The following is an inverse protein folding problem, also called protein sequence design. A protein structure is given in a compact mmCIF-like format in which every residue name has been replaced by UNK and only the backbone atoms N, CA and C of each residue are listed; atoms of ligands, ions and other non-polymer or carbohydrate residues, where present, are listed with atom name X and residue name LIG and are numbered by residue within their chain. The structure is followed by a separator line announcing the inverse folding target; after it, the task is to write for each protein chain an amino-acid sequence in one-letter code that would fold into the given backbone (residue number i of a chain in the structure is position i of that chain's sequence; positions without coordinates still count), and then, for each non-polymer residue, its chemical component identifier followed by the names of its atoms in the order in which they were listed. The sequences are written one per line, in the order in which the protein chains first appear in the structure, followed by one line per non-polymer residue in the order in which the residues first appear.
data_IF_887333729984
#
_entry.id   IF_887333729984
#
_cell.length_a   1.000
_cell.length_b   1.000
_cell.length_c   1.000
_cell.angle_alpha   90.00
_cell.angle_beta   90.00
_cell.angle_gamma   90.00
#
_symmetry.space_group_name_H-M   'P 1'
#
loop_
_entity.id
_entity.type
_entity.pdbx_description
1 polymer ?
#
# COMPACT_ATOMS: atom_id res chain seq x y z
N UNK A 1 -0.68 22.70 21.49
CA UNK A 1 0.39 22.69 20.26
C UNK A 1 -0.33 22.27 18.89
N UNK A 2 -0.04 23.41 17.98
CA UNK A 2 -0.31 22.97 16.36
C UNK A 2 0.21 21.94 16.01
N UNK A 3 -0.13 20.72 15.68
CA UNK A 3 0.02 19.57 15.22
C UNK A 3 0.57 19.30 14.03
N UNK A 4 2.42 19.14 13.98
CA UNK A 4 2.87 19.50 12.45
C UNK A 4 2.32 18.44 11.42
N UNK A 5 2.17 19.28 10.45
CA UNK A 5 1.77 18.64 9.14
C UNK A 5 2.07 17.64 8.80
N UNK A 6 1.52 16.66 8.15
CA UNK A 6 2.02 15.68 7.46
C UNK A 6 3.18 16.00 5.90
N UNK A 7 3.82 16.12 6.11
CA UNK A 7 4.34 16.32 4.27
C UNK A 7 5.07 14.83 3.24
N UNK A 8 4.68 15.18 2.50
CA UNK A 8 5.13 14.16 1.69
C UNK A 8 5.82 15.02 0.19
N UNK A 9 7.04 14.08 -0.41
CA UNK A 9 7.33 14.31 -1.74
C UNK A 9 6.64 13.93 -3.22
N UNK A 10 5.73 14.75 -3.73
CA UNK A 10 5.16 14.25 -5.23
C UNK A 10 6.32 14.36 -5.83
N UNK A 11 6.49 12.70 -6.53
CA UNK A 11 7.27 12.45 -6.97
C UNK A 11 7.48 13.00 -8.82
N UNK A 12 6.22 13.12 -9.15
CA UNK A 12 6.19 13.45 -10.80
C UNK A 12 6.36 15.01 -10.78
N UNK A 13 5.89 15.88 -9.53
CA UNK A 13 5.90 17.11 -9.34
C UNK A 13 6.82 17.71 -9.21
N UNK A 14 8.05 17.36 -8.41
CA UNK A 14 9.00 17.40 -7.96
C UNK A 14 8.96 18.48 -6.77
N UNK A 15 7.79 18.44 -5.97
CA UNK A 15 7.66 19.73 -5.00
C UNK A 15 7.27 18.32 -3.48
N UNK A 16 7.49 19.59 -2.68
CA UNK A 16 6.87 18.83 -0.95
C UNK A 16 5.59 19.27 -0.66
N UNK A 17 4.81 18.89 -0.99
CA UNK A 17 3.15 19.02 -0.22
C UNK A 17 2.59 18.68 0.98
N UNK A 18 1.47 19.27 1.45
CA UNK A 18 0.87 18.92 2.40
C UNK A 18 0.00 17.70 2.47
N UNK A 19 -0.57 16.54 3.32
CA UNK A 19 -1.27 15.53 3.23
C UNK A 19 -2.54 15.74 3.92
N UNK A 20 -3.96 15.86 2.72
CA UNK A 20 -5.23 16.43 3.73
C UNK A 20 -5.37 14.95 3.74
N UNK A 21 -5.52 14.62 5.07
CA UNK A 21 -5.77 13.41 5.80
C UNK A 21 -7.48 13.52 5.87
N UNK A 22 -7.93 12.39 4.98
CA UNK A 22 -9.68 11.75 5.34
C UNK A 22 -9.82 11.69 6.58
N UNK A 23 -11.02 12.47 7.59
CA UNK A 23 -10.91 12.30 8.90
C UNK A 23 -10.30 12.75 9.94
N UNK A 24 -9.32 13.54 9.52
CA UNK A 24 -8.03 14.36 9.87
C UNK A 24 -8.17 14.60 12.00
N UNK A 25 -9.66 15.21 12.10
CA UNK A 25 -9.76 15.67 13.86
C UNK A 25 -10.05 14.15 14.42
N UNK A 26 -11.02 13.36 13.32
CA UNK A 26 -11.54 12.18 14.48
C UNK A 26 -9.82 11.21 14.81
N UNK A 27 -8.89 10.58 13.52
CA UNK A 27 -7.71 10.09 13.67
C UNK A 27 -6.88 10.66 14.94
N UNK A 28 -6.71 12.31 14.71
CA UNK A 28 -5.96 13.28 16.01
C UNK A 28 -6.63 12.58 17.10
N UNK A 29 -7.91 12.98 17.27
CA UNK A 29 -8.21 13.00 18.72
C UNK A 29 -8.54 11.32 19.17
N UNK A 30 -8.46 9.86 18.24
CA UNK A 30 -8.62 8.87 18.28
C UNK A 30 -6.90 8.35 19.34
N UNK A 31 -6.21 8.79 18.83
CA UNK A 31 -4.74 8.77 18.56
C UNK A 31 -4.04 9.71 19.64
N UNK A 32 -4.70 10.70 19.91
CA UNK A 32 -3.88 12.32 20.21
C UNK A 32 -4.63 12.15 21.96
N UNK A 33 -5.76 12.05 22.30
CA UNK A 33 -6.44 12.64 23.33
C UNK A 33 -6.37 10.91 24.14
N UNK A 34 -6.66 11.52 25.56
CA UNK A 34 -7.00 10.05 26.48
C UNK A 34 -8.10 9.41 26.08
N UNK A 35 -9.12 10.32 25.95
CA UNK A 35 -10.85 9.94 26.14
C UNK A 35 -10.38 8.97 24.35
N UNK A 36 -9.94 9.50 22.93
CA UNK A 36 -9.51 8.56 21.90
C UNK A 36 -8.89 7.30 22.44
N UNK A 37 -7.76 7.26 23.11
CA UNK A 37 -7.08 5.94 23.29
C UNK A 37 -7.71 4.88 24.21
N UNK A 38 -9.08 5.49 25.18
CA UNK A 38 -9.72 4.51 25.69
C UNK A 38 -10.75 4.10 24.14
N UNK A 39 -11.03 5.05 23.85
CA UNK A 39 -12.03 4.14 22.46
C UNK A 39 -11.32 2.88 21.43
N UNK A 40 -10.11 3.52 21.40
CA UNK A 40 -9.35 2.84 20.16
C UNK A 40 -9.12 1.43 21.10
N UNK A 41 -8.79 1.65 21.78
CA UNK A 41 -8.35 -0.11 23.16
C UNK A 41 -9.59 -0.39 23.40
N UNK A 42 -11.35 0.05 23.29
CA UNK A 42 -12.52 -0.97 23.26
C UNK A 42 -13.14 -1.35 22.41
N UNK A 43 -13.03 -0.62 21.16
CA UNK A 43 -14.02 0.13 19.81
C UNK A 43 -13.27 -0.29 18.46
N UNK A 44 -12.35 0.59 18.51
CA UNK A 44 -11.67 1.24 17.10
C UNK A 44 -10.66 -0.39 16.61
N UNK A 45 -9.98 -0.75 17.46
CA UNK A 45 -8.96 -2.04 17.05
C UNK A 45 -9.66 -3.19 16.70
N UNK A 46 -11.17 -3.22 16.96
CA UNK A 46 -11.85 -4.41 16.92
C UNK A 46 -12.46 -4.64 15.36
N UNK A 47 -12.97 -5.50 14.99
CA UNK A 47 -13.31 -5.71 13.64
C UNK A 47 -14.64 -5.65 13.75
N UNK A 48 -15.83 -5.48 14.75
CA UNK A 48 -17.00 -5.00 14.44
C UNK A 48 -17.25 -3.91 13.81
N UNK A 49 -17.15 -2.59 14.64
CA UNK A 49 -16.88 -1.36 14.19
C UNK A 49 -16.54 -0.64 12.75
N UNK A 50 -15.18 -1.71 12.44
CA UNK A 50 -15.26 -1.68 11.15
C UNK A 50 -15.66 -2.45 10.14
N UNK A 51 -16.19 -3.47 10.45
CA UNK A 51 -17.53 -4.51 9.60
C UNK A 51 -18.49 -3.77 9.16
N UNK A 52 -18.95 -3.14 10.35
CA UNK A 52 -20.49 -2.11 10.45
C UNK A 52 -20.35 -1.48 9.68
N UNK A 53 -19.41 -0.23 9.60
CA UNK A 53 -18.86 0.74 9.03
C UNK A 53 -18.35 0.20 7.25
N UNK A 54 -17.64 -0.93 6.65
CA UNK A 54 -17.70 -1.52 5.60
C UNK A 54 -19.24 -1.96 4.98
N UNK A 55 -19.83 -2.44 5.81
CA UNK A 55 -21.36 -2.66 5.16
C UNK A 55 -22.16 -2.06 5.18
N UNK A 56 -22.50 -0.71 5.76
CA UNK A 56 -22.88 0.79 5.22
C UNK A 56 -22.72 1.46 3.90
N UNK A 57 -21.60 0.80 3.72
CA UNK A 57 -20.10 1.59 2.59
C UNK A 57 -20.95 0.78 1.17
N UNK A 58 -21.22 -1.05 1.94
CA UNK A 58 -22.27 -1.75 0.22
C UNK A 58 -23.45 -1.26 -0.28
N UNK A 59 -24.32 0.04 0.94
CA UNK A 59 -25.37 -0.25 0.87
C UNK A 59 -25.78 1.16 -0.91
N UNK A 60 -26.50 0.52 -1.50
CA UNK A 60 -26.66 1.93 -2.49
C UNK A 60 -26.81 2.96 -2.28
N UNK A 61 -27.60 3.50 -0.69
CA UNK A 61 -27.41 4.65 -0.25
C UNK A 61 -26.15 5.89 -0.04
N UNK A 62 -25.02 4.58 0.28
CA UNK A 62 -24.13 4.78 -0.24
C UNK A 62 -22.79 5.53 -1.44
N UNK A 63 -23.67 5.71 -2.18
CA UNK A 63 -23.32 6.22 -3.93
C UNK A 63 -23.53 7.84 -3.88
N UNK A 64 -24.22 7.89 -3.15
CA UNK A 64 -24.49 9.44 -3.00
C UNK A 64 -22.99 10.78 -2.58
N UNK A 65 -22.55 9.50 -1.89
CA UNK A 65 -21.03 10.10 -1.47
C UNK A 65 -19.90 10.10 -2.69
N UNK A 66 -20.31 9.62 -3.76
CA UNK A 66 -19.20 9.38 -4.52
C UNK A 66 -18.76 10.83 -5.32
N UNK A 67 -19.63 11.46 -5.77
CA UNK A 67 -19.49 12.62 -6.58
C UNK A 67 -19.08 13.92 -5.46
N UNK A 68 -19.57 13.93 -3.95
CA UNK A 68 -18.73 14.96 -3.32
C UNK A 68 -17.57 14.27 -2.99
N UNK A 69 -17.17 13.05 -2.70
CA UNK A 69 -15.72 12.85 -2.48
C UNK A 69 -14.64 13.33 -3.64
N UNK A 70 -15.44 12.88 -4.69
CA UNK A 70 -14.52 13.31 -6.45
C UNK A 70 -14.01 14.64 -6.19
N UNK A 71 -14.96 15.74 -6.02
CA UNK A 71 -15.19 17.15 -5.95
C UNK A 71 -14.25 17.33 -4.74
N UNK A 72 -14.58 17.38 -3.73
CA UNK A 72 -13.45 17.51 -2.38
C UNK A 72 -11.40 16.91 -2.63
N UNK A 73 -11.54 16.00 -3.07
CA UNK A 73 -10.25 15.58 -3.01
C UNK A 73 -9.64 15.62 -4.76
N UNK A 74 -10.78 16.65 -6.05
CA UNK A 74 -10.11 16.61 -6.84
C UNK A 74 -9.03 15.31 -7.71
N UNK A 75 -10.14 14.15 -7.94
CA UNK A 75 -9.99 12.97 -8.47
C UNK A 75 -10.05 13.29 -9.87
N UNK A 76 -9.03 12.59 -10.46
CA UNK A 76 -9.43 12.34 -11.80
C UNK A 76 -10.18 11.49 -12.67
N UNK A 77 -11.14 11.74 -12.79
CA UNK A 77 -12.21 11.29 -13.47
C UNK A 77 -11.88 10.30 -14.67
N UNK A 78 -11.05 10.64 -15.27
CA UNK A 78 -11.01 10.63 -16.94
C UNK A 78 -10.29 9.26 -16.72
N UNK A 79 -9.22 8.98 -15.70
CA UNK A 79 -8.53 7.75 -15.61
C UNK A 79 -9.90 6.68 -15.12
N UNK A 80 -10.89 6.94 -14.76
CA UNK A 80 -12.03 6.11 -14.32
C UNK A 80 -12.34 4.96 -15.48
N UNK A 81 -12.39 3.60 -15.17
CA UNK A 81 -12.81 2.62 -15.72
C UNK A 81 -14.44 2.84 -16.52
N UNK A 82 -15.32 3.12 -15.60
CA UNK A 82 -16.56 3.66 -15.35
C UNK A 82 -16.97 5.17 -15.17
N UNK A 83 -17.63 5.73 -15.76
CA UNK A 83 -18.27 7.34 -15.62
C UNK A 83 -19.08 7.11 -13.75
N UNK A 84 -18.32 8.30 -12.95
CA UNK A 84 -18.77 8.26 -11.41
C UNK A 84 -20.49 8.11 -10.99
N UNK A 85 -21.08 8.15 -12.37
CA UNK A 85 -22.34 8.22 -11.85
C UNK A 85 -22.92 6.62 -12.28
N UNK A 86 -22.37 5.55 -12.28
CA UNK A 86 -22.41 4.76 -12.74
C UNK A 86 -21.94 3.55 -11.45
N UNK A 87 -21.53 3.90 -10.55
CA UNK A 87 -21.00 3.24 -9.14
C UNK A 87 -22.57 2.98 -8.22
N UNK A 88 -22.82 2.12 -7.71
CA UNK A 88 -23.77 1.51 -7.01
C UNK A 88 -23.81 1.75 -5.68
N UNK A 89 -22.29 1.89 -5.48
CA UNK A 89 -21.85 2.07 -3.42
C UNK A 89 -20.55 2.96 -3.54
N UNK A 90 -20.79 3.52 -2.54
CA UNK A 90 -19.14 4.33 -2.06
C UNK A 90 -18.18 2.85 -1.98
N UNK A 91 -18.26 1.79 -1.74
CA UNK A 91 -17.34 0.85 -1.58
C UNK A 91 -16.61 0.35 -2.96
N UNK A 92 -17.97 -0.08 -4.18
CA UNK A 92 -17.38 0.03 -5.57
C UNK A 92 -16.61 1.32 -6.46
N UNK A 93 -17.32 2.51 -5.77
CA UNK A 93 -16.13 2.95 -6.00
C UNK A 93 -14.49 3.35 -5.17
N UNK A 94 -14.64 2.69 -4.41
CA UNK A 94 -13.34 3.61 -3.44
C UNK A 94 -12.47 1.95 -3.79
N UNK A 95 -12.97 0.53 -4.37
CA UNK A 95 -11.91 -0.37 -5.44
C UNK A 95 -12.38 -0.31 -6.93
N UNK A 96 -12.37 1.04 -7.36
CA UNK A 96 -12.56 1.37 -8.16
C UNK A 96 -11.64 0.70 -9.94
N UNK A 97 -11.80 0.25 -10.87
CA UNK A 97 -10.88 -0.33 -11.85
C UNK A 97 -10.61 1.00 -12.51
N UNK A 98 -9.20 1.80 -12.84
CA UNK A 98 -8.67 2.36 -14.14
C UNK A 98 -8.65 1.76 -15.25
N UNK A 99 -9.15 2.51 -16.50
CA UNK A 99 -8.61 2.60 -17.51
C UNK A 99 -7.31 1.90 -18.21
N UNK A 100 -7.64 0.81 -19.23
CA UNK A 100 -6.36 0.17 -19.36
C UNK A 100 -4.98 1.55 -19.87
N UNK A 101 -4.31 1.74 -19.64
CA UNK A 101 -2.90 2.57 -19.57
C UNK A 101 -2.30 3.92 -18.91
N UNK A 102 -3.65 3.90 -17.73
CA UNK A 102 -4.14 4.84 -16.72
C UNK A 102 -2.58 4.72 -15.68
N UNK A 103 -2.06 3.60 -16.06
CA UNK A 103 -1.30 3.52 -14.92
C UNK A 103 -0.04 2.42 -15.59
N UNK A 104 0.77 3.15 -16.51
CA UNK A 104 2.31 2.59 -17.42
C UNK A 104 2.95 1.89 -16.52
N UNK A 105 3.21 0.82 -16.83
CA UNK A 105 4.28 0.12 -16.39
C UNK A 105 5.75 -0.06 -16.89
N UNK A 106 6.87 0.59 -16.14
CA UNK A 106 7.92 1.11 -16.37
C UNK A 106 8.68 -0.61 -16.56
N UNK A 107 9.61 -0.09 -17.59
CA UNK A 107 10.16 -1.28 -18.76
C UNK A 107 9.32 -2.15 -19.53
N UNK A 108 8.48 -2.05 -19.49
CA UNK A 108 7.38 -2.19 -20.50
C UNK A 108 7.37 -1.47 -21.84
N UNK A 109 7.46 -1.99 -22.97
CA UNK A 109 7.47 -1.36 -24.40
C UNK A 109 6.23 -1.25 -24.20
N UNK A 110 6.23 0.19 -24.83
CA UNK A 110 4.48 1.03 -25.30
C UNK A 110 3.89 -0.08 -26.80
N UNK A 111 3.64 -1.32 -26.69
CA UNK A 111 3.08 -1.47 -27.87
C UNK A 111 1.69 -0.97 -27.80
N UNK A 112 1.26 -0.41 -29.18
CA UNK A 112 0.19 -0.06 -29.40
C UNK A 112 -0.90 -0.45 -28.71
N UNK A 113 -1.88 -0.07 -28.80
CA UNK A 113 -3.11 -0.40 -28.15
C UNK A 113 -3.86 -1.64 -28.47
N UNK A 114 -3.97 -2.87 -28.14
CA UNK A 114 -4.58 -3.88 -28.59
C UNK A 114 -3.96 -5.42 -28.76
N UNK A 115 -2.38 -5.10 -28.52
CA UNK A 115 -1.65 -6.62 -28.36
C UNK A 115 -1.29 -6.95 -26.89
N UNK A 116 -1.37 -7.91 -26.95
CA UNK A 116 -0.54 -8.46 -25.58
C UNK A 116 0.93 -8.01 -25.49
N UNK A 117 1.07 -7.34 -24.02
CA UNK A 117 2.40 -7.29 -23.86
C UNK A 117 3.93 -7.89 -24.03
N UNK A 118 4.33 -7.23 -25.59
CA UNK A 118 5.06 -8.14 -25.85
C UNK A 118 6.45 -7.92 -24.74
N UNK A 119 6.96 -9.33 -24.42
CA UNK A 119 7.46 -9.59 -23.39
C UNK A 119 8.44 -8.86 -22.91
N UNK A 120 8.90 -7.93 -22.06
CA UNK A 120 9.78 -6.76 -21.53
C UNK A 120 11.11 -7.38 -21.97
N UNK A 121 11.85 -7.04 -22.79
CA UNK A 121 13.03 -7.29 -22.52
C UNK A 121 13.81 -7.12 -21.53
N UNK A 122 14.73 -8.01 -22.28
CA UNK A 122 16.18 -8.71 -20.57
C UNK A 122 16.01 -7.93 -19.48
N UNK A 123 15.95 -6.35 -20.05
CA UNK A 123 16.74 -5.07 -19.24
C UNK A 123 15.12 -4.84 -18.83
N UNK A 124 14.04 -4.78 -19.15
CA UNK A 124 12.45 -4.76 -18.43
C UNK A 124 11.98 -5.56 -17.61
N UNK A 125 12.83 -6.94 -17.74
CA UNK A 125 12.68 -8.16 -16.61
C UNK A 125 13.15 -7.63 -15.39
N UNK A 126 14.60 -6.71 -15.10
CA UNK A 126 15.52 -6.37 -14.15
C UNK A 126 14.77 -4.78 -13.40
N UNK A 127 13.57 -4.72 -13.67
CA UNK A 127 12.84 -3.24 -13.19
C UNK A 127 11.75 -4.16 -12.14
N UNK A 128 11.84 -3.38 -11.04
CA UNK A 128 10.68 -3.63 -10.39
C UNK A 128 9.65 -2.50 -10.39
N UNK A 129 8.40 -2.22 -9.82
CA UNK A 129 7.65 -1.43 -9.75
C UNK A 129 7.03 -0.98 -8.58
N UNK A 130 6.46 -0.18 -8.67
CA UNK A 130 5.47 0.29 -7.70
C UNK A 130 4.48 -0.83 -7.11
N UNK A 131 3.80 -0.86 -6.04
CA UNK A 131 2.82 -1.91 -6.33
C UNK A 131 1.55 -1.61 -6.14
N UNK A 132 1.61 0.07 -5.72
CA UNK A 132 -0.08 0.69 -5.64
C UNK A 132 0.58 2.39 -5.86
N UNK A 133 -0.82 3.13 -6.16
CA UNK A 133 -0.40 4.30 -5.87
C UNK A 133 -0.81 4.51 -4.63
N UNK A 134 0.15 5.73 -4.04
CA UNK A 134 -0.03 6.01 -2.48
C UNK A 134 1.39 6.84 -2.29
N UNK A 135 2.00 6.90 -0.60
CA UNK A 135 2.77 7.30 -0.23
C UNK A 135 4.00 6.44 0.35
N UNK A 136 5.03 6.05 -0.36
CA UNK A 136 6.04 5.11 -0.06
C UNK A 136 7.34 5.38 0.72
N UNK A 137 7.65 4.51 1.43
CA UNK A 137 9.14 4.72 2.13
C UNK A 137 9.79 3.54 1.80
N UNK A 138 10.89 3.58 1.56
CA UNK A 138 11.77 2.68 0.79
C UNK A 138 12.91 2.67 2.00
N UNK A 139 13.33 1.38 2.60
CA UNK A 139 14.28 1.07 2.85
C UNK A 139 15.65 -0.07 2.57
N UNK A 140 16.72 0.71 1.74
CA UNK A 140 17.39 -0.41 1.76
C UNK A 140 18.13 -1.26 2.35
N UNK A 141 17.99 -1.07 3.30
CA UNK A 141 18.68 -1.90 4.44
C UNK A 141 17.82 -2.05 5.66
N UNK A 142 17.16 -3.46 6.01
CA UNK A 142 15.86 -3.23 7.25
C UNK A 142 16.70 -3.30 8.82
N UNK A 143 18.01 -3.77 8.76
CA UNK A 143 18.85 -3.76 10.03
C UNK A 143 19.39 -2.12 10.37
N UNK A 144 19.66 -1.71 9.25
CA UNK A 144 20.04 -0.18 9.11
C UNK A 144 19.23 0.91 9.55
N UNK A 145 18.18 0.53 8.88
CA UNK A 145 16.57 1.69 8.86
C UNK A 145 15.88 1.54 10.66
N UNK A 146 16.89 1.51 11.75
CA UNK A 146 15.87 1.71 12.99
C UNK A 146 15.49 2.91 13.32
N UNK A 147 14.30 2.81 13.39
CA UNK A 147 13.35 4.49 13.74
C UNK A 147 13.05 5.24 12.67
N UNK A 148 13.03 4.79 11.25
CA UNK A 148 12.36 5.41 10.02
C UNK A 148 11.20 6.37 10.86
N UNK A 149 10.06 5.92 11.38
CA UNK A 149 8.36 6.23 12.07
C UNK A 149 9.13 6.74 13.77
N UNK A 150 9.67 6.18 14.08
CA UNK A 150 9.67 6.14 15.50
C UNK A 150 10.96 5.74 16.22
N UNK A 151 11.92 6.95 16.42
CA UNK A 151 13.25 6.57 17.13
C UNK A 151 13.43 5.50 18.31
N UNK A 152 14.65 4.68 17.69
CA UNK A 152 14.87 3.32 18.91
C UNK A 152 14.10 2.02 18.51
N UNK A 153 12.63 2.16 17.59
CA UNK A 153 12.16 0.85 17.33
C UNK A 153 12.32 0.18 16.06
N UNK A 154 12.83 -0.97 16.53
CA UNK A 154 13.13 -2.00 15.47
C UNK A 154 12.10 -2.47 14.28
N UNK A 155 11.86 -2.65 13.46
CA UNK A 155 10.48 -3.27 12.56
C UNK A 155 10.85 -4.80 13.39
N UNK A 156 9.71 -5.97 13.40
CA UNK A 156 9.54 -6.90 14.37
C UNK A 156 9.51 -7.91 12.85
N UNK A 157 10.29 -7.90 11.86
CA UNK A 157 10.19 -8.95 11.26
C UNK A 157 9.19 -10.39 11.10
N UNK A 158 9.95 -11.29 12.48
CA UNK A 158 9.75 -12.34 12.41
C UNK A 158 7.74 -12.05 13.05
N UNK A 159 7.68 -11.10 13.77
CA UNK A 159 6.59 -11.08 14.40
C UNK A 159 5.62 -10.65 13.45
N UNK A 160 6.03 -10.21 12.15
CA UNK A 160 5.00 -9.20 11.08
C UNK A 160 4.76 -10.18 9.97
N UNK A 161 6.33 -11.39 9.60
CA UNK A 161 5.87 -12.67 9.02
C UNK A 161 5.07 -13.73 9.58
N UNK A 162 5.17 -13.45 11.01
CA UNK A 162 4.63 -14.65 11.61
C UNK A 162 5.40 -16.43 11.71
N UNK A 163 6.56 -16.33 11.16
CA UNK A 163 7.61 -17.09 10.94
C UNK A 163 9.01 -16.74 10.86
N UNK A 164 9.35 -17.11 11.54
CA UNK A 164 10.93 -17.01 11.96
C UNK A 164 12.19 -17.22 11.18
N UNK A 165 11.79 -18.27 10.42
CA UNK A 165 12.51 -18.98 9.52
C UNK A 165 12.53 -17.96 8.21
N UNK A 166 11.28 -17.76 7.83
CA UNK A 166 10.99 -16.88 6.92
C UNK A 166 11.42 -15.34 6.93
N UNK A 167 11.76 -14.85 8.47
CA UNK A 167 12.09 -13.39 8.67
C UNK A 167 13.60 -13.63 8.49
N UNK A 168 14.71 -14.88 8.64
CA UNK A 168 15.66 -14.90 8.64
C UNK A 168 15.99 -14.65 7.23
N UNK A 169 15.61 -15.04 5.79
CA UNK A 169 15.37 -14.96 4.56
C UNK A 169 15.40 -13.63 4.14
N UNK A 170 14.73 -11.91 5.22
CA UNK A 170 14.93 -11.02 4.63
C UNK A 170 15.70 -10.26 5.40
N UNK A 171 15.93 -10.81 6.38
CA UNK A 171 17.01 -9.89 7.40
C UNK A 171 18.07 -9.28 6.66
N UNK A 172 18.45 -8.17 7.31
CA UNK A 172 19.22 -7.11 6.45
C UNK A 172 18.65 -6.66 4.59
N UNK A 173 17.29 -7.18 4.51
CA UNK A 173 16.94 -7.10 2.90
C UNK A 173 16.54 -5.59 3.24
N UNK A 174 16.21 -5.39 1.74
CA UNK A 174 15.11 -3.88 1.18
C UNK A 174 13.83 -3.78 2.00
N UNK A 175 12.98 -3.19 2.04
CA UNK A 175 11.43 -2.72 2.66
C UNK A 175 10.97 -1.74 1.89
N UNK A 176 9.95 -1.94 1.27
CA UNK A 176 9.23 -0.67 0.63
C UNK A 176 7.70 -0.96 1.46
N UNK A 177 7.75 0.11 2.01
CA UNK A 177 6.35 0.71 2.60
C UNK A 177 5.00 1.48 1.95
N UNK A 178 3.99 1.04 1.02
CA UNK A 178 3.41 1.91 0.19
C UNK A 178 1.97 1.86 1.56
N UNK A 179 1.97 3.41 1.33
CA UNK A 179 0.92 3.28 2.07
C UNK A 179 -0.31 3.89 1.01
N UNK A 180 -1.44 3.12 1.48
CA UNK A 180 -2.58 3.96 0.50
C UNK A 180 -3.83 4.71 1.22
N UNK A 181 -4.10 6.13 0.91
CA UNK A 181 -4.83 6.98 1.65
C UNK A 181 -6.31 7.18 0.91
N UNK A 182 -7.14 6.80 1.50
CA UNK A 182 -8.58 6.90 1.21
C UNK A 182 -8.91 7.20 -0.41
N UNK A 183 -8.06 8.64 -0.82
CA UNK A 183 -8.32 9.16 -2.27
C UNK A 183 -7.69 8.65 -3.11
N UNK A 184 -6.19 7.65 -2.68
CA UNK A 184 -5.69 7.10 -3.88
C UNK A 184 -6.43 5.74 -4.48
N UNK A 185 -5.86 4.99 -5.42
CA UNK A 185 -6.54 3.72 -6.54
C UNK A 185 -6.32 2.52 -5.34
N UNK A 186 -7.13 2.32 -4.65
CA UNK A 186 -7.31 0.86 -3.67
C UNK A 186 -6.94 -0.56 -4.68
N UNK A 187 -6.45 -0.64 -5.39
CA UNK A 187 -5.70 -2.16 -5.99
C UNK A 187 -4.64 -2.29 -6.15
N UNK A 188 -3.81 -3.21 -5.16
CA UNK A 188 -2.74 -3.58 -5.37
C UNK A 188 -1.99 -4.84 -6.44
N UNK A 189 -0.98 -4.27 -6.83
CA UNK A 189 -0.02 -4.93 -8.24
C UNK A 189 1.12 -5.69 -7.84
N UNK A 190 1.18 -6.73 -8.91
CA UNK A 190 3.10 -7.99 -8.29
C UNK A 190 3.61 -6.41 -8.75
N UNK A 191 4.74 -6.34 -7.89
CA UNK A 191 5.91 -5.25 -8.27
C UNK A 191 7.07 -5.78 -9.10
N UNK A 192 6.73 -7.34 -9.42
CA UNK A 192 7.82 -8.19 -9.93
C UNK A 192 7.10 -8.87 -10.94
N UNK A 193 7.30 -9.68 -11.56
CA UNK A 193 7.11 -10.87 -12.43
C UNK A 193 7.82 -12.24 -11.68
N UNK A 194 6.86 -13.43 -11.94
CA UNK A 194 7.25 -14.57 -10.92
C UNK A 194 5.71 -15.36 -10.70
N UNK A 195 5.69 -16.20 -9.69
CA UNK A 195 5.15 -17.37 -9.81
C UNK A 195 4.92 -17.26 -8.08
N UNK A 196 3.46 -16.67 -7.30
CA UNK A 196 3.09 -16.45 -6.37
C UNK A 196 2.62 -17.42 -6.03
N UNK A 197 3.18 -17.52 -4.48
CA UNK A 197 2.31 -18.77 -3.77
C UNK A 197 0.90 -18.70 -3.40
N UNK A 198 0.09 -19.59 -2.30
CA UNK A 198 -0.86 -19.33 -2.15
C UNK A 198 -0.83 -17.93 -0.42
N UNK A 199 -1.20 -17.20 -0.88
CA UNK A 199 -1.71 -16.24 0.24
C UNK A 199 -1.53 -16.71 1.65
N UNK A 200 -1.18 -16.65 2.83
CA UNK A 200 -1.21 -16.72 4.52
C UNK A 200 -2.00 -15.66 5.35
N UNK A 201 -3.07 -15.89 5.57
CA UNK A 201 -3.59 -14.93 6.39
C UNK A 201 -2.89 -14.67 7.96
N UNK A 202 -2.87 -14.26 8.17
CA UNK A 202 -2.02 -13.13 9.90
C UNK A 202 -3.28 -12.51 10.31
N UNK A 203 -4.10 -13.20 11.66
CA UNK A 203 -5.05 -12.44 11.85
C UNK A 203 -4.68 -11.39 13.10
N UNK A 204 -5.09 -10.44 13.16
CA UNK A 204 -4.72 -9.03 14.15
C UNK A 204 -5.38 -8.20 13.88
N UNK A 205 -5.18 -7.09 14.96
CA UNK A 205 -6.08 -6.04 15.03
C UNK A 205 -6.17 -4.94 13.48
N UNK A 206 -7.21 -4.31 13.54
CA UNK A 206 -7.10 -3.14 12.27
C UNK A 206 -6.81 -1.52 13.09
N UNK A 207 -5.44 -1.39 13.70
CA UNK A 207 -5.19 -0.03 13.97
C UNK A 207 -5.29 0.78 12.54
N UNK A 208 -4.99 2.31 12.82
CA UNK A 208 -4.69 2.97 11.80
C UNK A 208 -3.57 2.77 11.25
N UNK A 209 -2.90 2.98 9.87
CA UNK A 209 -1.73 2.83 9.08
C UNK A 209 -1.42 4.12 8.55
N UNK A 210 -2.00 5.34 9.09
CA UNK A 210 -1.97 6.68 8.75
C UNK A 210 -0.36 7.28 9.99
N UNK A 211 0.58 8.13 9.34
CA UNK A 211 1.70 8.49 9.95
C UNK A 211 1.64 9.25 11.36
N UNK A 212 -0.09 9.87 11.84
CA UNK A 212 -0.10 9.85 12.86
C UNK A 212 -0.45 8.53 14.10
N UNK A 213 -0.85 7.91 13.62
CA UNK A 213 -0.90 6.79 14.09
C UNK A 213 0.62 5.93 14.16
N UNK A 214 1.01 5.26 13.42
CA UNK A 214 2.60 5.07 13.68
C UNK A 214 3.78 5.49 13.66
N UNK A 215 3.57 7.18 13.93
CA UNK A 215 4.46 7.55 14.67
C UNK A 215 4.23 7.74 16.16
N UNK A 216 3.33 7.22 16.61
CA UNK A 216 3.00 6.85 17.99
C UNK A 216 3.81 5.20 18.28
N UNK A 217 3.30 4.36 17.43
CA UNK A 217 3.33 3.14 17.08
C UNK A 217 3.62 2.43 16.38
N UNK A 218 4.86 1.91 15.45
CA UNK A 218 5.43 1.01 15.08
C UNK A 218 4.33 -0.10 14.79
N UNK A 219 4.36 -0.92 15.81
CA UNK A 219 3.66 -2.74 15.76
C UNK A 219 2.39 -2.43 15.33
N UNK A 220 1.77 -1.47 14.85
CA UNK A 220 0.71 -1.65 14.20
C UNK A 220 0.64 -2.36 13.00
N UNK A 221 1.96 -2.24 12.16
CA UNK A 221 2.20 -2.71 11.37
C UNK A 221 2.19 -4.17 11.18
N UNK A 222 2.90 -4.82 12.66
CA UNK A 222 2.83 -6.02 12.99
C UNK A 222 1.30 -6.72 13.98
N UNK A 223 0.93 -5.87 14.48
CA UNK A 223 -0.33 -6.41 14.89
C UNK A 223 -1.72 -6.43 13.97
N UNK A 224 -1.76 -5.44 13.30
CA UNK A 224 -2.85 -5.49 12.31
C UNK A 224 -2.92 -6.62 11.31
N UNK A 225 -4.27 -6.93 11.41
CA UNK A 225 -4.33 -8.34 10.39
C UNK A 225 -4.09 -8.27 9.01
N UNK A 226 -3.14 -8.92 8.45
CA UNK A 226 -2.56 -8.95 7.17
C UNK A 226 -2.57 -10.50 6.34
N UNK A 227 -2.26 -10.27 4.73
CA UNK A 227 -2.52 -11.28 4.01
C UNK A 227 -0.85 -11.27 4.10
N UNK A 228 0.07 -12.61 3.51
CA UNK A 228 1.03 -13.04 3.01
C UNK A 228 1.45 -13.69 1.99
N UNK A 229 2.05 -12.73 0.64
CA UNK A 229 2.17 -13.86 -0.34
C UNK A 229 3.51 -14.11 -0.65
N UNK A 230 4.08 -15.16 -0.86
CA UNK A 230 5.55 -15.12 -1.29
C UNK A 230 5.82 -15.27 -2.94
N UNK A 231 6.24 -14.37 -3.70
CA UNK A 231 6.52 -14.76 -4.97
C UNK A 231 7.96 -14.68 -5.59
N UNK A 232 7.59 -16.31 -5.95
CA UNK A 232 9.06 -16.60 -6.89
C UNK A 232 9.65 -15.99 -7.96
N UNK A 233 10.56 -15.31 -7.93
CA UNK A 233 10.88 -14.24 -9.25
C UNK A 233 12.12 -14.70 -9.92
N UNK A 234 12.39 -15.25 -10.86
CA UNK A 234 13.18 -15.85 -11.48
C UNK A 234 14.80 -14.75 -11.42
N UNK A 235 14.41 -12.98 -11.47
CA UNK A 235 15.25 -11.28 -10.96
C UNK A 235 15.56 -11.52 -9.91
N UNK A 236 14.52 -11.53 -8.85
CA UNK A 236 14.20 -11.06 -7.55
C UNK A 236 14.42 -11.69 -6.53
N UNK A 237 14.47 -13.17 -7.01
CA UNK A 237 14.58 -14.27 -6.05
C UNK A 237 12.66 -14.44 -5.45
N UNK A 238 13.18 -14.36 -3.87
CA UNK A 238 11.86 -14.78 -3.56
C UNK A 238 11.50 -13.29 -2.65
N UNK A 239 10.21 -12.83 -2.92
CA UNK A 239 9.54 -11.23 -2.48
C UNK A 239 8.49 -11.31 -2.35
N UNK A 240 8.47 -11.37 -0.98
CA UNK A 240 6.95 -11.36 -0.40
C UNK A 240 6.31 -9.93 0.15
N UNK A 241 5.52 -9.68 -0.45
CA UNK A 241 4.23 -8.94 -0.56
C UNK A 241 3.52 -9.34 0.51
N UNK A 242 2.84 -8.37 1.16
CA UNK A 242 2.50 -8.29 2.54
C UNK A 242 0.92 -7.14 2.65
N UNK A 243 -0.33 -7.40 2.20
CA UNK A 243 -1.35 -6.60 1.82
C UNK A 243 -1.91 -6.04 3.70
N UNK A 244 -1.88 -5.06 4.44
CA UNK A 244 -1.89 -5.06 5.73
C UNK A 244 -3.21 -4.21 6.36
N UNK A 245 -4.27 -4.45 6.15
CA UNK A 245 -5.56 -3.70 6.69
C UNK A 245 -5.51 -2.83 8.07
N UNK A 246 -6.37 -2.00 8.20
CA UNK A 246 -5.89 -1.01 9.06
C UNK A 246 -7.85 -0.59 9.32
N UNK A 247 -7.66 0.20 10.12
CA UNK A 247 -9.25 0.92 10.58
C UNK A 247 -10.01 1.01 9.30
N UNK A 248 -11.23 0.67 9.34
CA UNK A 248 -12.33 0.64 8.45
C UNK A 248 -11.94 -0.39 7.24
N UNK A 249 -10.71 -0.95 6.64
CA UNK A 249 -10.18 -2.35 6.26
C UNK A 249 -10.13 -3.27 6.50
N UNK A 250 -10.95 -4.28 6.67
CA UNK A 250 -11.18 -5.48 7.42
C UNK A 250 -10.90 -6.34 6.70
N UNK A 251 -11.23 -5.84 5.12
CA UNK A 251 -10.90 -7.14 3.75
C UNK A 251 -10.27 -6.60 3.02
N UNK A 252 -9.11 -7.99 2.50
CA UNK A 252 -8.54 -7.51 1.64
C UNK A 252 -8.66 -8.70 0.78
N UNK A 253 -8.72 -8.49 -0.38
CA UNK A 253 -9.84 -9.60 -1.61
C UNK A 253 -8.22 -9.78 -2.62
N UNK A 254 -7.86 -10.93 -2.72
CA UNK A 254 -6.91 -11.52 -3.51
C UNK A 254 -7.60 -11.77 -5.20
N UNK A 255 -7.09 -11.15 -6.10
CA UNK A 255 -7.86 -11.62 -7.64
C UNK A 255 -6.89 -12.73 -8.52
N UNK A 256 -5.99 -12.64 -8.19
CA UNK A 256 -4.92 -13.72 -8.17
C UNK A 256 -5.14 -15.50 -8.40
N UNK A 257 -4.64 -16.03 -9.52
CA UNK A 257 -4.86 -17.73 -8.92
C UNK A 257 -3.26 -18.36 -8.44
N UNK A 258 -2.82 -18.58 -7.23
CA UNK A 258 -2.19 -18.82 -6.89
C UNK A 258 -1.50 -20.75 -7.53
N UNK A 259 -0.09 -20.16 -8.05
CA UNK A 259 0.93 -21.25 -8.55
C UNK A 259 0.74 -21.07 -10.18
N UNK A 260 0.08 -19.66 -10.50
CA UNK A 260 0.15 -19.10 -11.92
C UNK A 260 0.72 -18.36 -11.74
N UNK A 261 2.13 -18.30 -13.08
CA UNK A 261 2.87 -17.12 -13.26
C UNK A 261 2.21 -15.90 -13.76
N UNK A 262 3.13 -14.80 -13.20
CA UNK A 262 2.13 -13.35 -13.49
C UNK A 262 3.12 -12.24 -13.61
N UNK A 263 2.62 -11.39 -14.98
CA UNK A 263 3.58 -10.56 -14.77
C UNK A 263 3.66 -9.21 -13.87
N UNK A 264 5.04 -8.47 -14.17
CA UNK A 264 5.36 -7.21 -13.54
C UNK A 264 3.94 -6.35 -13.69
N UNK A 265 3.49 -6.05 -12.77
CA UNK A 265 2.12 -5.01 -12.85
C UNK A 265 0.80 -5.59 -12.96
N UNK A 266 0.97 -6.91 -13.09
CA UNK A 266 -0.88 -7.44 -12.85
C UNK A 266 -1.58 -7.40 -11.44
N UNK A 267 -2.63 -7.39 -11.48
CA UNK A 267 -3.44 -7.20 -10.57
C UNK A 267 -3.37 -8.28 -9.40
N UNK A 268 -2.96 -8.13 -8.69
CA UNK A 268 -2.97 -8.96 -7.10
C UNK A 268 -3.96 -9.01 -6.67
N UNK A 269 -4.46 -7.65 -6.40
CA UNK A 269 -5.82 -7.94 -5.73
C UNK A 269 -6.08 -6.17 -5.04
N UNK A 270 -7.39 -6.14 -4.31
CA UNK A 270 -8.20 -4.88 -3.87
C UNK A 270 -8.25 -4.82 -2.27
N UNK A 271 -7.92 -3.85 -1.70
CA UNK A 271 -8.89 -3.23 -0.75
C UNK A 271 -10.57 -2.56 -0.85
N UNK A 272 -11.03 -3.12 0.39
CA UNK A 272 -12.40 -2.58 0.59
C UNK A 272 -12.03 -1.73 1.54
N UNK A 273 -13.00 -0.26 1.23
CA UNK A 273 -13.43 0.85 1.72
C UNK A 273 -12.35 1.22 3.53
N UNK A 274 -11.53 1.92 3.50
CA UNK A 274 -10.55 2.18 4.44
C UNK A 274 -9.55 2.90 4.41
N UNK A 275 -8.52 3.01 5.43
CA UNK A 275 -6.80 2.91 4.72
C UNK A 275 -6.21 1.46 4.82
N UNK A 276 -5.07 1.22 4.28
CA UNK A 276 -4.50 0.16 3.57
C UNK A 276 -3.12 0.36 3.82
N UNK A 277 -2.23 -0.47 3.53
CA UNK A 277 -0.88 -0.35 3.39
C UNK A 277 -0.58 -1.77 2.58
N UNK A 278 0.54 -1.90 1.41
CA UNK A 278 1.73 -3.12 1.21
C UNK A 278 3.12 -2.86 1.63
N UNK A 279 3.37 -3.69 2.33
CA UNK A 279 4.67 -3.81 2.48
C UNK A 279 5.37 -4.95 1.67
N UNK A 280 6.34 -4.56 0.72
CA UNK A 280 7.02 -5.61 0.43
C UNK A 280 8.52 -5.50 0.74
N UNK A 281 9.33 -6.78 0.60
CA UNK A 281 10.49 -7.24 0.96
C UNK A 281 10.65 -7.98 -0.04
N UNK A 282 12.32 -7.85 0.06
CA UNK A 282 12.83 -8.34 -0.55
C UNK A 282 14.38 -8.70 -0.37
N UNK A 283 14.90 -9.68 -0.58
CA UNK A 283 15.91 -10.67 0.07
C UNK A 283 17.38 -9.79 -0.16
N UNK A 284 18.52 -9.74 0.73
CA UNK A 284 19.50 -8.93 0.77
C UNK A 284 20.24 -9.14 -0.71
N UNK A 285 20.64 -7.90 -1.01
CA UNK A 285 21.03 -7.69 -2.54
C UNK A 285 20.37 -7.86 -3.70
N UNK A 286 18.91 -8.33 -3.61
CA UNK A 286 18.50 -8.30 -4.68
C UNK A 286 17.36 -7.41 -5.43
N UNK A 287 17.92 -6.10 -4.60
CA UNK A 287 17.14 -5.00 -4.94
C UNK A 287 17.64 -3.63 -5.05
N UNK A 288 17.99 -2.85 -5.85
CA UNK A 288 18.35 -1.15 -5.42
C UNK A 288 17.53 -0.43 -5.96
N UNK A 289 16.88 -0.17 -4.65
CA UNK A 289 15.95 0.95 -4.95
C UNK A 289 16.49 2.07 -5.73
N UNK A 290 15.25 3.01 -6.30
CA UNK A 290 15.71 4.47 -7.23
C UNK A 290 16.19 5.22 -5.70
N UNK A 291 16.96 6.27 -6.33
CA UNK A 291 17.64 7.19 -5.75
C UNK A 291 16.80 8.34 -4.83
N UNK A 292 16.10 8.68 -5.45
CA UNK A 292 14.79 9.72 -5.01
C UNK A 292 14.34 8.81 -3.55
N UNK A 293 13.58 7.66 -3.65
CA UNK A 293 12.92 7.18 -2.54
C UNK A 293 13.80 6.95 -1.87
N UNK A 294 15.18 6.46 -2.14
CA UNK A 294 15.73 6.29 -0.68
C UNK A 294 16.36 7.37 -0.43
N UNK A 295 16.66 8.09 -1.12
CA UNK A 295 17.12 9.64 -0.23
C UNK A 295 16.00 10.54 0.49
N UNK A 296 14.81 10.64 0.20
CA UNK A 296 13.72 11.19 0.83
C UNK A 296 13.03 10.23 1.72
N UNK A 297 12.90 8.84 1.65
CA UNK A 297 12.76 7.99 3.39
C UNK A 297 13.97 8.27 4.18
N UNK A 298 15.15 8.44 3.75
CA UNK A 298 16.18 8.59 4.95
C UNK A 298 16.13 10.19 5.55
N UNK A 299 15.04 10.96 5.00
CA UNK A 299 15.19 12.22 5.44
C UNK A 299 13.56 12.20 6.49
N UNK A 300 12.76 10.77 6.20
CA UNK A 300 11.65 10.70 7.14
C UNK A 300 10.37 11.32 6.63
N UNK A 301 10.72 11.69 5.33
CA UNK A 301 9.48 11.89 3.94
C UNK A 301 9.20 10.78 3.15
N UNK A 302 7.98 10.55 3.11
CA UNK A 302 7.32 9.64 2.20
C UNK A 302 7.63 10.33 0.73
N UNK A 303 7.65 9.43 -0.13
CA UNK A 303 7.43 9.57 -1.47
C UNK A 303 6.44 9.33 -2.09
N UNK A 304 5.01 9.86 -2.83
CA UNK A 304 4.22 10.22 -3.32
C UNK A 304 4.37 9.73 -4.70
N UNK A 305 3.80 8.42 -5.26
CA UNK A 305 4.11 8.42 -6.86
C UNK A 305 2.47 6.94 -6.87
N UNK A 306 3.11 6.59 -8.30
CA UNK A 306 1.66 5.85 -8.72
C UNK A 306 2.09 4.54 -9.02
N UNK A 307 1.42 3.51 -9.32
CA UNK A 307 1.10 1.96 -9.15
C UNK A 307 1.85 1.97 -10.24
N UNK A 308 3.44 0.90 -11.29
CA UNK A 308 3.80 1.14 -12.30
C UNK A 308 4.97 1.66 -12.27
N UNK A 309 5.08 2.91 -11.61
CA UNK A 309 6.08 3.62 -11.37
C UNK A 309 7.08 2.77 -11.35
N UNK A 310 8.93 2.78 -11.40
CA UNK A 310 9.72 2.50 -11.21
C UNK A 310 9.88 2.68 -10.21
N UNK A 311 10.59 1.48 -9.29
CA UNK A 311 10.86 0.99 -7.59
C UNK A 311 12.31 0.85 -7.51
N UNK A 312 12.95 0.62 -8.91
CA UNK A 312 14.40 0.11 -8.64
C UNK A 312 14.84 -1.08 -9.60
N UNK A 313 15.83 -1.37 -9.41
CA UNK A 313 16.62 -2.27 -10.46
C UNK A 313 17.19 -3.70 -9.47
N UNK A 314 16.67 -5.05 -9.95
CA UNK A 314 17.78 -5.80 -9.36
C UNK A 314 19.08 -5.84 -9.48
N UNK A 315 19.26 -6.38 -8.27
CA UNK A 315 21.13 -6.23 -7.76
C UNK A 315 21.71 -6.86 -8.25
#
# INVERSE_FOLDING_TARGET
MSAEPIRYFHRAKQVVETEKIYGENWVRWTYESKGGSLLLHGLAKRHIASWYYGWRMNWRASANKVLPFIVEYDLDVDEFAKSPFLFKTFNEFFYRALKPGARPIAGHSTGSAGSPPAGSGQDGDRIAVLPADGRHLALQNLDAAAGFYVKGQRFDLASFLGDAALAAKFAGGAMLISRLCPVDYHRFHFPVAGTPVKPRLINGFLYSVSPIALRRKLDYLWQNKRMVTLVQSPVFGSVAVCEIGATMVGSIFQTFIPGRAVAKGEEKGLFKFGGSCVITLFQPGKIKFDADLVKHSAEGLEVYARMGERLGVAG
#
